data_IF_992489250284
#
_entry.id   IF_992489250284
#
_cell.length_a   1.000
_cell.length_b   1.000
_cell.length_c   1.000
_cell.angle_alpha   90.00
_cell.angle_beta   90.00
_cell.angle_gamma   90.00
#
_symmetry.space_group_name_H-M   'P 1'
#
loop_
_entity.id
_entity.type
_entity.pdbx_description
1 polymer ?
#
# COMPACT_ATOMS: atom_id res chain seq x y z
N UNK A 1 4.86 10.60 14.50
CA UNK A 1 4.69 9.78 13.60
C UNK A 1 4.22 8.48 13.71
N UNK A 2 3.34 7.85 13.41
CA UNK A 2 3.27 6.31 13.57
C UNK A 2 3.96 5.48 12.19
N UNK A 3 3.86 4.09 12.65
CA UNK A 3 4.79 3.08 12.49
C UNK A 3 4.17 3.02 10.57
N UNK A 4 5.25 3.12 9.03
CA UNK A 4 4.46 2.89 8.15
C UNK A 4 5.17 2.01 7.13
N UNK A 5 4.10 0.89 6.96
CA UNK A 5 4.47 -0.42 6.66
C UNK A 5 3.98 -0.27 5.00
N UNK A 6 4.75 -0.30 4.09
CA UNK A 6 4.13 -1.11 2.43
C UNK A 6 3.84 -2.68 2.50
N UNK A 7 2.83 -2.89 2.07
CA UNK A 7 2.78 -4.53 1.38
C UNK A 7 3.20 -4.29 -0.11
N UNK A 8 4.01 -5.08 -0.62
CA UNK A 8 4.60 -4.48 -2.20
C UNK A 8 4.98 -5.84 -2.69
N UNK A 9 4.32 -6.09 -4.27
CA UNK A 9 5.34 -7.32 -4.77
C UNK A 9 4.43 -6.79 -6.50
N UNK A 10 5.38 -7.22 -7.20
CA UNK A 10 5.19 -6.64 -8.21
C UNK A 10 4.08 -7.85 -8.91
N UNK A 11 3.99 -9.17 -8.55
CA UNK A 11 3.22 -9.94 -9.02
C UNK A 11 1.72 -9.68 -8.25
N UNK A 12 0.69 -9.85 -9.37
CA UNK A 12 -0.17 -9.80 -9.35
C UNK A 12 -1.08 -11.04 -8.45
N UNK A 13 -1.93 -11.13 -7.76
CA UNK A 13 -3.05 -12.50 -7.05
C UNK A 13 -2.17 -12.91 -6.00
N UNK A 14 -0.69 -12.44 -5.27
CA UNK A 14 -0.03 -12.82 -4.66
C UNK A 14 -0.74 -12.79 -3.24
N UNK A 15 -1.97 -11.75 -2.91
CA UNK A 15 -2.06 -11.81 -1.59
C UNK A 15 -1.76 -10.45 -1.17
N UNK A 16 -1.39 -8.75 -1.52
CA UNK A 16 -1.33 -7.89 -1.19
C UNK A 16 -2.42 -7.23 -0.08
N UNK A 17 -3.71 -7.32 -0.96
CA UNK A 17 -4.83 -6.54 -0.09
C UNK A 17 -5.19 -7.43 0.56
N UNK A 18 -5.56 -8.72 0.71
CA UNK A 18 -5.61 -9.81 1.78
C UNK A 18 -4.43 -9.29 2.90
N UNK A 19 -3.79 -9.00 2.78
CA UNK A 19 -2.83 -9.26 4.11
C UNK A 19 -3.02 -7.72 4.56
N UNK A 20 -3.03 -6.55 3.50
CA UNK A 20 -3.24 -5.37 4.14
C UNK A 20 -4.39 -5.52 4.74
N UNK A 21 -5.39 -5.51 4.38
CA UNK A 21 -6.95 -5.47 4.94
C UNK A 21 -6.71 -5.88 6.62
N UNK A 22 -6.46 -7.28 6.79
CA UNK A 22 -6.57 -8.17 7.07
C UNK A 22 -5.32 -7.81 8.51
N UNK A 23 -3.93 -7.28 8.22
CA UNK A 23 -2.79 -6.74 9.22
C UNK A 23 -3.60 -5.35 9.79
N UNK A 24 -4.23 -4.59 9.07
CA UNK A 24 -4.52 -2.98 9.36
C UNK A 24 -5.89 -3.23 10.59
N UNK A 25 -7.05 -4.45 10.11
CA UNK A 25 -7.79 -4.94 11.04
C UNK A 25 -7.53 -5.29 11.84
N UNK A 26 -6.54 -6.24 11.88
CA UNK A 26 -5.84 -6.89 13.14
C UNK A 26 -5.21 -5.85 14.13
N UNK A 27 -4.54 -4.50 13.56
CA UNK A 27 -3.91 -3.91 14.26
C UNK A 27 -5.22 -3.20 15.24
N UNK A 28 -6.05 -2.43 14.35
CA UNK A 28 -7.51 -2.14 14.87
C UNK A 28 -7.81 -3.08 16.29
N UNK A 29 -7.94 -4.07 15.95
CA UNK A 29 -8.45 -5.29 16.73
C UNK A 29 -7.82 -5.00 18.26
N UNK A 30 -6.69 -4.59 18.07
CA UNK A 30 -5.76 -4.69 19.73
C UNK A 30 -5.98 -2.75 19.69
N UNK A 31 -6.63 -1.99 19.23
CA UNK A 31 -7.19 -0.28 19.40
C UNK A 31 -5.65 0.27 19.20
N UNK A 32 -5.20 -0.11 18.22
CA UNK A 32 -3.60 0.84 17.83
C UNK A 32 -4.92 1.41 16.41
N UNK A 33 -4.43 3.13 16.36
CA UNK A 33 -5.37 3.54 15.30
C UNK A 33 -4.69 3.31 14.21
N UNK A 34 -5.27 2.76 13.12
CA UNK A 34 -4.52 2.53 12.31
C UNK A 34 -5.53 3.04 10.94
N UNK A 35 -4.11 3.53 9.92
CA UNK A 35 -4.97 4.00 8.65
C UNK A 35 -4.49 3.01 7.41
N UNK A 36 -5.69 2.91 6.94
CA UNK A 36 -5.46 1.68 5.45
C UNK A 36 -4.75 2.80 4.34
N UNK A 37 -4.08 2.61 3.47
CA UNK A 37 -3.93 3.53 2.50
C UNK A 37 -3.88 2.59 0.84
N UNK A 38 -4.76 2.86 0.12
CA UNK A 38 -5.06 2.15 -1.18
C UNK A 38 -4.61 2.71 -2.09
N UNK A 39 -3.02 2.56 -2.35
CA UNK A 39 -2.69 2.73 -3.58
C UNK A 39 -2.82 1.63 -4.70
N UNK A 40 -3.73 1.17 -5.49
CA UNK A 40 -3.90 0.51 -6.30
C UNK A 40 -5.07 1.20 -7.01
N UNK A 41 -4.57 1.57 -8.72
CA UNK A 41 -5.97 2.21 -9.08
C UNK A 41 -6.89 1.27 -9.30
N UNK A 42 -7.01 0.01 -9.12
CA UNK A 42 -8.08 -0.58 -9.04
C UNK A 42 -8.86 -0.46 -8.11
N UNK A 43 -8.54 0.07 -7.26
CA UNK A 43 -9.30 0.27 -5.61
C UNK A 43 -9.91 -1.39 -4.76
N UNK A 44 -9.59 -2.40 -4.73
CA UNK A 44 -9.70 -3.50 -4.24
C UNK A 44 -9.89 -3.38 -3.02
N UNK A 45 -8.65 -2.54 -2.30
CA UNK A 45 -8.75 -2.14 -0.51
C UNK A 45 -10.36 -1.40 -0.50
N UNK A 46 -10.16 -0.46 -1.08
CA UNK A 46 -11.56 0.54 -1.03
C UNK A 46 -12.55 -0.07 -1.27
N UNK A 47 -12.91 -1.19 -2.26
CA UNK A 47 -14.13 -1.58 -2.10
C UNK A 47 -14.48 -3.02 -1.68
N UNK A 48 -13.30 -3.70 -0.51
CA UNK A 48 -13.38 -4.96 0.25
C UNK A 48 -13.91 -4.10 1.27
N UNK A 49 -13.00 -2.68 1.75
CA UNK A 49 -14.08 -2.46 3.10
C UNK A 49 -15.11 -1.96 3.37
N UNK A 50 -15.77 -1.73 2.07
CA UNK A 50 -17.37 -1.52 1.75
C UNK A 50 -17.41 0.29 1.10
N UNK A 51 -16.53 0.37 1.08
CA UNK A 51 -16.44 2.25 0.65
C UNK A 51 -17.39 2.35 -0.52
N UNK A 52 -17.94 3.16 -0.41
CA UNK A 52 -19.00 3.86 -1.41
C UNK A 52 -18.28 4.88 -2.50
N UNK A 53 -18.59 4.68 -3.76
CA UNK A 53 -17.88 5.88 -4.37
C UNK A 53 -18.11 7.49 -4.04
N UNK A 54 -19.65 7.66 -3.25
CA UNK A 54 -20.25 8.47 -3.50
C UNK A 54 -19.79 9.29 -1.97
N UNK A 55 -19.20 8.10 -0.35
CA UNK A 55 -18.52 9.21 0.51
C UNK A 55 -17.32 9.90 -0.05
N UNK A 56 -16.55 9.03 -0.83
CA UNK A 56 -15.27 9.62 -1.58
C UNK A 56 -15.15 11.33 -1.99
N UNK A 57 -13.97 11.80 -1.10
CA UNK A 57 -14.07 13.50 -1.59
C UNK A 57 -12.73 13.54 -1.93
N UNK A 58 -11.60 13.01 -1.55
CA UNK A 58 -10.41 12.64 -2.08
C UNK A 58 -9.60 11.05 -2.01
N UNK A 59 -8.91 10.89 -2.56
CA UNK A 59 -8.09 9.64 -2.82
C UNK A 59 -6.93 9.66 -3.26
N UNK A 60 -6.13 9.12 -3.05
CA UNK A 60 -4.28 8.77 -3.36
C UNK A 60 -3.72 9.76 -4.24
N UNK A 61 -4.92 9.92 -5.60
CA UNK A 61 -4.73 10.85 -6.16
C UNK A 61 -4.26 12.05 -5.57
N UNK A 62 -5.14 12.80 -5.12
CA UNK A 62 -5.44 13.92 -4.64
C UNK A 62 -3.92 14.46 -3.67
N UNK A 63 -3.42 12.97 -2.46
CA UNK A 63 -1.87 13.21 -2.20
C UNK A 63 -1.07 13.34 -3.05
N UNK A 64 -0.87 12.35 -4.17
CA UNK A 64 0.00 12.20 -5.31
C UNK A 64 0.05 14.02 -5.96
N UNK A 65 -0.73 14.42 -6.40
CA UNK A 65 -0.33 15.49 -7.32
C UNK A 65 -0.58 17.01 -6.42
N UNK A 66 -1.67 16.90 -5.68
CA UNK A 66 -1.90 18.39 -5.06
C UNK A 66 -1.08 18.23 -3.52
N UNK A 67 -0.34 17.36 -3.05
CA UNK A 67 -0.10 17.14 -1.50
C UNK A 67 -1.55 17.74 -0.12
N UNK A 68 -2.13 18.18 -1.09
CA UNK A 68 -3.30 18.48 0.07
C UNK A 68 -4.36 17.19 0.24
N UNK A 69 -3.73 16.93 1.51
CA UNK A 69 -4.55 15.70 2.61
C UNK A 69 -4.59 16.34 3.74
N UNK A 70 -5.76 16.25 4.02
CA UNK A 70 -6.30 16.65 5.82
C UNK A 70 -6.73 15.05 6.48
N UNK A 71 -7.11 15.25 7.71
CA UNK A 71 -7.70 14.63 8.61
C UNK A 71 -9.08 14.42 7.84
N UNK A 72 -9.47 15.18 7.90
CA UNK A 72 -11.28 15.39 7.13
C UNK A 72 -11.53 14.47 6.00
N UNK A 73 -10.48 14.26 5.28
CA UNK A 73 -10.38 13.98 3.80
C UNK A 73 -10.17 12.44 3.88
N UNK A 74 -9.50 11.87 5.02
CA UNK A 74 -9.85 10.35 5.39
C UNK A 74 -11.26 9.69 5.88
N UNK A 75 -11.36 8.75 5.36
CA UNK A 75 -12.67 8.24 5.57
C UNK A 75 -12.69 7.17 6.79
N UNK A 76 -13.57 6.96 7.74
CA UNK A 76 -13.95 6.28 8.92
C UNK A 76 -14.36 4.91 7.84
N UNK A 77 -13.99 3.50 8.39
CA UNK A 77 -14.51 2.03 8.27
C UNK A 77 -15.80 1.66 9.20
N UNK A 78 -16.33 0.74 8.77
CA UNK A 78 -17.30 -0.05 9.72
C UNK A 78 -16.41 -0.11 11.06
N UNK A 79 -15.01 -0.76 10.93
CA UNK A 79 -14.03 -0.87 12.05
C UNK A 79 -13.93 -0.05 12.88
N UNK A 80 -13.80 -0.13 13.94
CA UNK A 80 -13.91 0.80 15.51
C UNK A 80 -11.89 1.25 15.15
N UNK A 81 -11.32 1.93 15.18
CA UNK A 81 -9.74 2.30 15.09
C UNK A 81 -9.16 1.98 13.63
N UNK A 82 -10.03 1.90 12.38
CA UNK A 82 -9.51 1.37 11.38
C UNK A 82 -9.93 2.80 10.10
N UNK A 83 -9.68 3.88 9.86
CA UNK A 83 -10.15 4.82 8.70
C UNK A 83 -9.24 4.18 7.81
N UNK A 84 -9.63 4.88 6.40
CA UNK A 84 -9.24 4.61 5.11
C UNK A 84 -8.81 5.55 4.17
N UNK A 85 -7.41 5.69 3.52
CA UNK A 85 -7.75 7.01 2.48
C UNK A 85 -8.00 5.70 1.01
N UNK A 86 -8.99 6.58 0.39
CA UNK A 86 -9.59 5.32 -0.83
C UNK A 86 -8.50 5.33 -2.14
N UNK A 87 -8.66 4.66 -3.03
CA UNK A 87 -8.51 4.77 -3.82
C UNK A 87 -9.39 5.05 -5.22
N UNK A 88 -9.06 5.67 -6.70
CA UNK A 88 -10.03 5.39 -7.54
C UNK A 88 -9.03 4.99 -8.62
N UNK A 89 -9.53 5.23 -9.81
CA UNK A 89 -9.33 4.80 -11.30
C UNK A 89 -8.25 6.19 -11.76
N UNK A 90 -8.64 7.46 -11.46
CA UNK A 90 -7.96 8.59 -11.67
C UNK A 90 -6.65 8.88 -10.92
N UNK A 91 -5.70 7.82 -10.03
CA UNK A 91 -4.58 7.30 -9.43
C UNK A 91 -4.05 6.93 -11.13
N UNK A 92 -4.49 6.62 -12.13
CA UNK A 92 -3.61 6.14 -13.29
C UNK A 92 -3.04 7.40 -13.99
N UNK A 93 -3.83 8.47 -13.84
CA UNK A 93 -3.37 9.64 -14.18
C UNK A 93 -2.35 10.31 -13.71
N UNK A 94 -1.96 10.20 -12.11
CA UNK A 94 -0.58 10.55 -11.39
C UNK A 94 0.41 9.77 -12.14
N UNK A 95 0.77 8.97 -12.99
CA UNK A 95 1.92 8.46 -13.32
C UNK A 95 2.35 9.23 -14.62
N UNK A 96 1.41 9.65 -15.25
CA UNK A 96 1.46 10.98 -16.51
C UNK A 96 1.86 12.33 -15.61
N UNK A 97 1.09 13.02 -14.74
CA UNK A 97 1.00 14.29 -14.65
C UNK A 97 2.52 14.52 -13.31
N UNK A 98 3.12 13.32 -13.10
CA UNK A 98 3.88 13.75 -12.10
C UNK A 98 5.60 13.95 -13.07
N UNK A 99 5.31 13.18 -14.17
CA UNK A 99 6.50 13.39 -14.96
C UNK A 99 7.43 14.98 -14.99
N UNK A 100 6.86 15.51 -14.63
CA UNK A 100 7.34 17.30 -14.86
C UNK A 100 7.47 17.94 -13.54
N UNK A 101 6.92 17.00 -12.13
CA UNK A 101 6.70 17.76 -11.11
C UNK A 101 7.69 17.56 -10.24
N UNK A 102 8.36 18.39 -9.44
CA UNK A 102 9.85 18.85 -8.51
C UNK A 102 9.06 17.86 -7.50
N UNK A 103 9.99 16.89 -7.01
CA UNK A 103 10.34 16.15 -5.87
C UNK A 103 9.23 15.37 -6.02
N UNK A 104 8.37 14.77 -7.23
CA UNK A 104 7.55 13.44 -7.42
C UNK A 104 7.55 12.30 -6.59
N UNK A 105 8.67 11.41 -6.04
CA UNK A 105 9.05 10.65 -5.33
C UNK A 105 8.72 11.02 -3.91
N UNK A 106 8.00 11.73 -3.75
CA UNK A 106 8.33 12.01 -1.71
C UNK A 106 6.85 12.22 -1.65
N UNK A 107 5.97 12.82 -2.65
CA UNK A 107 4.90 13.30 -2.37
C UNK A 107 3.75 12.95 -1.59
N UNK A 108 3.68 11.36 -1.54
CA UNK A 108 3.17 10.41 -0.35
C UNK A 108 3.99 10.81 0.85
N UNK A 109 4.91 10.77 0.98
CA UNK A 109 5.60 11.26 2.29
C UNK A 109 5.26 12.31 2.94
N UNK A 110 5.44 13.58 1.99
CA UNK A 110 4.84 14.63 2.45
C UNK A 110 3.51 14.61 3.20
N UNK A 111 2.83 14.21 2.52
CA UNK A 111 1.08 14.09 2.98
C UNK A 111 0.94 13.66 4.05
N UNK A 112 1.85 12.27 4.06
CA UNK A 112 1.50 11.31 5.88
C UNK A 112 2.54 12.86 6.88
N UNK A 113 3.43 12.97 6.34
CA UNK A 113 3.90 14.45 7.57
C UNK A 113 2.59 15.26 8.40
N UNK A 114 1.66 15.11 7.02
CA UNK A 114 0.53 15.78 8.06
C UNK A 114 -0.44 15.62 8.81
N UNK A 115 -0.26 14.37 8.39
CA UNK A 115 -1.72 13.36 8.57
C UNK A 115 -1.32 12.21 9.82
N UNK A 116 -0.01 11.91 9.58
CA UNK A 116 0.38 10.51 10.16
C UNK A 116 0.78 10.36 12.04
N UNK A 117 0.90 11.59 12.23
CA UNK A 117 0.28 11.79 13.93
C UNK A 117 -0.78 11.59 14.39
N UNK A 118 -2.04 11.25 13.96
CA UNK A 118 -3.06 10.71 14.02
C UNK A 118 -3.24 9.29 14.45
N UNK A 119 -2.71 8.65 13.67
CA UNK A 119 -2.58 7.37 13.49
C UNK A 119 -0.77 6.39 14.38
N UNK A 120 -1.15 5.71 14.91
CA UNK A 120 -0.14 4.68 15.75
C UNK A 120 0.40 3.82 14.32
N UNK A 121 -0.17 2.97 13.44
CA UNK A 121 -0.08 2.84 12.09
C UNK A 121 -0.76 3.36 10.65
N UNK A 122 0.02 3.48 9.68
CA UNK A 122 0.10 2.92 8.59
C UNK A 122 0.08 2.16 7.15
N UNK A 123 -0.93 1.31 7.04
CA UNK A 123 -0.63 0.25 6.20
C UNK A 123 -0.79 0.54 4.56
N UNK A 124 0.22 0.68 3.83
CA UNK A 124 -0.30 1.07 2.19
C UNK A 124 -0.42 -0.09 1.57
N UNK A 125 -1.34 -0.28 0.80
CA UNK A 125 -1.42 -1.53 0.10
C UNK A 125 -1.17 -0.96 -1.79
N UNK A 126 -0.02 -1.68 -1.90
CA UNK A 126 0.44 -1.09 -3.22
C UNK A 126 -0.23 -1.98 -4.50
N UNK A 127 -0.01 -1.36 -5.59
CA UNK A 127 -0.56 -1.72 -7.20
C UNK A 127 0.79 -2.82 -7.57
N UNK A 128 0.87 -3.72 -8.31
CA UNK A 128 1.61 -4.78 -8.79
C UNK A 128 2.95 -4.01 -9.56
N UNK A 129 2.58 -2.69 -10.12
CA UNK A 129 3.65 -1.99 -10.91
C UNK A 129 4.63 -1.38 -10.07
N UNK A 130 5.41 -1.27 -10.61
CA UNK A 130 6.45 -0.69 -9.51
C UNK A 130 6.67 0.83 -10.01
N UNK A 131 5.78 1.41 -10.59
CA UNK A 131 5.72 2.92 -11.24
C UNK A 131 5.72 3.62 -9.80
N UNK A 132 5.71 4.88 -10.12
CA UNK A 132 5.92 6.21 -9.24
C UNK A 132 5.00 5.76 -7.71
N UNK A 133 4.16 5.39 -7.87
CA UNK A 133 2.77 5.54 -6.64
C UNK A 133 3.51 4.61 -6.18
N UNK A 134 4.12 3.16 -6.55
CA UNK A 134 4.55 2.25 -5.58
C UNK A 134 5.84 2.76 -4.81
N UNK A 135 6.81 3.84 -5.53
CA UNK A 135 8.20 4.27 -5.15
C UNK A 135 7.90 5.41 -4.37
N UNK A 136 7.04 6.23 -4.26
CA UNK A 136 6.40 7.25 -3.46
C UNK A 136 5.80 6.50 -1.95
N UNK A 137 4.89 5.09 -2.37
CA UNK A 137 4.85 4.52 -1.30
C UNK A 137 6.25 3.85 -0.66
N UNK A 138 7.11 3.04 -1.13
CA UNK A 138 8.12 2.48 -0.73
C UNK A 138 9.11 3.87 0.22
N UNK A 139 9.37 5.38 -0.39
CA UNK A 139 10.08 6.55 -0.22
C UNK A 139 8.95 6.84 1.03
N UNK A 140 7.47 6.75 1.36
CA UNK A 140 7.41 6.94 2.50
C UNK A 140 7.43 5.91 4.32
N UNK A 141 7.72 4.66 3.62
CA UNK A 141 7.26 3.65 4.79
C UNK A 141 8.94 3.74 5.19
N UNK A 142 8.76 2.85 6.71
CA UNK A 142 9.67 2.76 7.63
C UNK A 142 9.98 1.00 7.53
N UNK A 143 9.32 0.38 6.68
CA UNK A 143 9.26 -0.72 6.46
C UNK A 143 8.26 -1.37 4.92
N UNK A 144 8.65 -2.67 4.43
CA UNK A 144 8.10 -3.41 3.73
C UNK A 144 7.65 -5.37 4.06
N UNK A 145 6.34 -4.97 3.80
CA UNK A 145 6.30 -6.71 3.93
C UNK A 145 5.83 -7.34 2.39
N UNK A 146 6.57 -8.30 2.02
CA UNK A 146 6.60 -8.71 0.83
C UNK A 146 5.31 -10.19 0.87
N UNK A 147 4.21 -10.32 0.66
CA UNK A 147 3.92 -11.51 0.09
C UNK A 147 4.04 -11.81 -0.49
N UNK A 148 4.40 -13.59 -0.84
CA UNK A 148 4.92 -14.03 -1.95
C UNK A 148 4.45 -15.57 -2.06
N UNK A 149 3.85 -15.63 -3.34
CA UNK A 149 3.14 -17.72 -3.54
C UNK A 149 4.26 -18.23 -4.05
N UNK A 150 4.28 -19.51 -3.50
CA UNK A 150 5.67 -20.79 -3.73
C UNK A 150 4.89 -20.92 -5.19
N UNK A 151 5.27 -20.54 -6.46
CA UNK A 151 5.44 -20.49 -7.68
C UNK A 151 6.86 -20.70 -8.22
N UNK A 152 6.59 -21.06 -9.37
CA UNK A 152 8.01 -20.59 -9.88
C UNK A 152 9.22 -19.51 -10.52
N UNK A 153 7.84 -18.96 -10.72
CA UNK A 153 7.89 -17.91 -11.57
C UNK A 153 7.77 -16.51 -9.99
N UNK A 154 7.77 -17.03 -8.60
CA UNK A 154 7.29 -15.63 -8.14
C UNK A 154 9.06 -15.10 -7.61
N UNK A 155 10.26 -15.86 -7.97
CA UNK A 155 11.22 -15.72 -7.78
C UNK A 155 11.75 -14.58 -8.53
N UNK A 156 11.16 -14.45 -9.95
CA UNK A 156 11.94 -12.98 -10.98
C UNK A 156 10.87 -11.36 -10.45
N UNK A 157 9.72 -12.21 -10.21
CA UNK A 157 9.19 -10.65 -9.64
C UNK A 157 9.95 -10.55 -8.41
N UNK A 158 10.40 -11.04 -7.65
CA UNK A 158 10.79 -10.43 -6.07
C UNK A 158 12.07 -10.05 -6.56
N UNK A 159 13.01 -10.64 -7.28
CA UNK A 159 14.12 -10.08 -7.40
C UNK A 159 14.15 -8.65 -8.21
N UNK A 160 13.19 -8.55 -8.98
CA UNK A 160 12.67 -6.92 -9.47
C UNK A 160 12.66 -5.52 -8.23
N UNK A 161 11.95 -6.60 -7.31
CA UNK A 161 11.37 -5.91 -6.09
C UNK A 161 12.37 -4.97 -5.19
N UNK A 162 13.24 -6.23 -5.00
CA UNK A 162 14.41 -5.93 -4.52
C UNK A 162 14.97 -5.21 -4.63
N UNK A 163 15.41 -5.08 -6.69
CA UNK A 163 16.51 -4.34 -6.65
C UNK A 163 15.85 -2.75 -6.86
N UNK A 164 14.72 -2.52 -6.66
CA UNK A 164 13.76 -1.31 -6.78
C UNK A 164 14.09 -0.71 -4.89
N UNK A 165 13.93 -1.84 -3.86
CA UNK A 165 14.18 -1.32 -2.86
C UNK A 165 15.29 -1.07 -2.39
N UNK A 166 16.56 -1.81 -3.09
CA UNK A 166 17.86 -1.25 -2.73
C UNK A 166 18.46 0.03 -3.59
N UNK A 167 17.66 0.55 -4.82
CA UNK A 167 17.59 1.70 -5.25
C UNK A 167 17.28 3.01 -4.08
N UNK A 168 16.11 2.64 -4.09
CA UNK A 168 16.06 3.77 -2.85
C UNK A 168 16.34 3.32 -1.78
N UNK A 169 16.47 2.77 -1.18
CA UNK A 169 17.56 2.59 0.37
C UNK A 169 18.72 3.72 -0.28
N UNK A 170 19.25 3.62 -1.03
CA UNK A 170 20.71 4.31 -1.66
C UNK A 170 20.73 5.84 -1.96
N UNK A 171 19.42 6.25 -2.31
CA UNK A 171 18.98 7.15 -3.02
C UNK A 171 17.98 8.21 -2.31
N UNK A 172 17.13 7.87 -1.86
CA UNK A 172 15.69 8.32 -1.39
C UNK A 172 15.14 8.21 0.04
N UNK A 173 15.26 6.77 0.48
CA UNK A 173 15.05 6.41 1.73
C UNK A 173 16.00 5.51 2.65
N UNK A 174 16.93 6.02 3.14
CA UNK A 174 17.80 5.00 3.68
C UNK A 174 17.90 4.24 4.94
N UNK A 175 16.35 4.68 5.70
CA UNK A 175 15.90 3.40 6.42
C UNK A 175 14.89 2.78 6.53
N UNK A 176 14.20 2.74 5.03
CA UNK A 176 13.77 1.68 4.48
C UNK A 176 14.13 0.52 4.77
N UNK A 177 13.50 -0.67 5.35
CA UNK A 177 13.69 -2.25 6.16
C UNK A 177 13.20 -3.01 5.16
N UNK A 178 12.88 -4.26 5.08
CA UNK A 178 12.23 -5.51 4.67
C UNK A 178 11.89 -5.96 6.08
N UNK A 179 10.58 -5.81 6.69
CA UNK A 179 9.61 -5.70 7.99
C UNK A 179 9.80 -7.88 7.85
N UNK A 180 9.36 -8.42 6.76
CA UNK A 180 8.72 -9.85 6.91
C UNK A 180 8.35 -10.03 5.27
N UNK A 181 8.74 -11.09 4.73
CA UNK A 181 8.46 -12.18 3.67
C UNK A 181 7.47 -13.41 3.70
N UNK A 182 6.29 -13.17 3.55
CA UNK A 182 4.83 -13.67 4.23
C UNK A 182 4.96 -14.74 2.77
N UNK A 183 4.92 -16.27 3.23
CA UNK A 183 4.37 -17.09 2.37
C UNK A 183 2.90 -17.50 2.27
N UNK A 184 2.11 -17.53 0.61
CA UNK A 184 1.14 -18.07 0.69
C UNK A 184 1.13 -19.53 0.25
N UNK A 185 0.79 -20.35 0.11
CA UNK A 185 0.64 -21.69 -0.40
C UNK A 185 -0.32 -21.53 -0.91
N UNK A 186 -0.37 -22.02 -1.96
CA UNK A 186 -1.03 -22.83 -3.24
C UNK A 186 -1.94 -24.26 -2.64
N UNK A 187 -3.41 -24.51 -2.29
CA UNK A 187 -3.70 -25.48 -1.40
C UNK A 187 -3.09 -26.62 -1.72
N UNK A 188 -2.62 -27.59 -0.30
CA UNK A 188 -2.43 -28.93 -0.60
C UNK A 188 -3.90 -29.91 -1.06
N UNK A 189 -4.94 -28.79 -1.12
CA UNK A 189 -6.18 -29.61 -1.44
C UNK A 189 -6.74 -30.11 -2.77
N UNK A 190 -5.79 -30.08 -3.93
CA UNK A 190 -6.10 -30.60 -4.74
C UNK A 190 -5.47 -31.57 -5.62
N UNK A 191 -4.27 -32.65 -4.61
CA UNK A 191 -4.09 -33.51 -5.23
C UNK A 191 -4.84 -34.59 -4.25
N UNK A 192 -5.52 -34.58 -3.57
CA UNK A 192 -6.44 -36.02 -3.28
C UNK A 192 -7.59 -36.18 -3.79
N UNK A 193 -7.99 -35.46 -4.75
CA UNK A 193 -9.20 -35.46 -5.75
C UNK A 193 -9.13 -36.68 -7.48
N UNK A 194 -7.46 -36.91 -7.41
CA UNK A 194 -7.09 -37.92 -8.86
C UNK A 194 -6.51 -39.50 -8.36
N UNK A 195 -7.52 -40.22 -7.54
CA UNK A 195 -6.93 -41.31 -6.84
C UNK A 195 -8.68 -42.28 -7.07
#
# INVERSE_FOLDING_TARGET
MGKIISIANQKGGVGKTTTSINLAASLAALEYKTLLVDADPQANTTSGLGISKKDIKKTVYECMISESLSVDDILNTEINFLDILPSDIDLVGAEVEMVDIDNRDSRMKNCFNTIGENYDYIIIDCSPSLGIVTVNSLVASDSVIIPVQCEYFALEGLGKLLETIRLIQSNLNKELTIEAVSYTHLRAHETSLHL
#
